data_IF_664329021055
#
_entry.id   IF_664329021055
#
_cell.length_a   1.000
_cell.length_b   1.000
_cell.length_c   1.000
_cell.angle_alpha   90.00
_cell.angle_beta   90.00
_cell.angle_gamma   90.00
#
_symmetry.space_group_name_H-M   'P 1'
#
loop_
_entity.id
_entity.type
_entity.pdbx_description
1 polymer ?
#
# COMPACT_ATOMS: atom_id res chain seq x y z
N UNK A 1 -24.82 -26.11 -35.69
CA UNK A 1 -25.53 -25.52 -34.75
C UNK A 1 -25.89 -25.02 -33.59
N UNK A 2 -25.53 -23.85 -33.00
CA UNK A 2 -25.37 -23.61 -31.50
C UNK A 2 -26.10 -23.74 -30.28
N UNK A 3 -25.66 -23.53 -29.14
CA UNK A 3 -26.47 -23.64 -27.53
C UNK A 3 -27.00 -24.22 -27.01
N UNK A 4 -27.20 -24.60 -25.76
CA UNK A 4 -26.84 -24.11 -24.46
C UNK A 4 -27.79 -24.61 -23.36
N UNK A 5 -26.77 -24.98 -22.40
CA UNK A 5 -27.64 -25.29 -21.12
C UNK A 5 -26.96 -26.65 -20.60
N UNK A 6 -26.60 -26.81 -19.15
CA UNK A 6 -25.99 -25.71 -17.79
C UNK A 6 -25.40 -26.42 -17.13
N UNK A 7 -24.37 -25.74 -16.48
CA UNK A 7 -24.51 -26.14 -15.15
C UNK A 7 -23.31 -25.63 -14.55
N UNK A 8 -23.59 -24.00 -13.58
CA UNK A 8 -22.86 -23.24 -12.83
C UNK A 8 -23.03 -23.75 -11.67
N UNK A 9 -21.58 -24.57 -11.23
CA UNK A 9 -21.25 -24.90 -10.23
C UNK A 9 -20.32 -23.51 -8.96
N UNK A 10 -20.97 -23.47 -8.16
CA UNK A 10 -20.58 -22.07 -7.51
C UNK A 10 -19.14 -22.22 -7.15
N UNK A 11 -18.25 -21.11 -7.23
CA UNK A 11 -16.86 -20.73 -6.85
C UNK A 11 -17.26 -20.34 -5.23
N UNK A 12 -17.04 -21.19 -4.11
CA UNK A 12 -17.20 -20.65 -2.81
C UNK A 12 -16.61 -21.66 -2.40
N UNK A 13 -14.87 -21.39 -2.72
CA UNK A 13 -13.84 -22.11 -2.05
C UNK A 13 -13.46 -21.11 -0.69
N UNK A 14 -13.93 -21.53 0.89
CA UNK A 14 -13.79 -20.96 1.84
C UNK A 14 -12.11 -21.01 1.61
N UNK A 15 -11.22 -20.39 1.54
CA UNK A 15 -9.88 -20.32 1.69
C UNK A 15 -9.70 -20.45 3.63
N UNK A 16 -9.75 -21.29 4.01
CA UNK A 16 -8.99 -21.59 5.07
C UNK A 16 -7.38 -21.47 5.82
N UNK A 17 -7.18 -20.56 5.13
CA UNK A 17 -5.71 -20.03 5.30
C UNK A 17 -4.86 -18.76 5.09
N UNK A 18 -4.46 -17.90 5.67
CA UNK A 18 -3.95 -16.86 4.94
C UNK A 18 -2.73 -17.21 4.38
N UNK A 19 -2.34 -18.32 4.35
CA UNK A 19 -0.95 -18.34 3.60
C UNK A 19 -1.01 -18.92 1.96
N UNK A 20 -2.89 -18.88 1.73
CA UNK A 20 -2.76 -19.65 0.49
C UNK A 20 -3.46 -18.07 -0.49
N UNK A 21 -3.03 -17.21 0.05
CA UNK A 21 -3.41 -15.55 -0.57
C UNK A 21 -2.36 -15.42 -1.29
N UNK A 22 -1.95 -14.77 -2.60
CA UNK A 22 -0.94 -14.51 -2.92
C UNK A 22 -0.81 -13.14 -3.13
N UNK A 23 0.49 -12.14 -2.47
CA UNK A 23 0.03 -10.56 -2.23
C UNK A 23 -0.50 -10.17 -3.40
N UNK A 24 -1.98 -9.68 -2.87
CA UNK A 24 -2.41 -9.10 -3.90
C UNK A 24 -1.46 -7.88 -4.47
N UNK A 25 -1.01 -7.20 -3.73
CA UNK A 25 0.22 -6.48 -4.47
C UNK A 25 1.02 -6.83 -5.39
N UNK A 26 1.10 -7.82 -6.00
CA UNK A 26 1.50 -8.44 -6.90
C UNK A 26 1.17 -8.86 -7.82
N UNK A 27 -0.34 -8.11 -8.09
CA UNK A 27 -1.65 -9.16 -9.26
C UNK A 27 -1.60 -7.43 -9.62
N UNK A 28 -1.38 -6.27 -8.77
CA UNK A 28 -1.78 -5.25 -9.73
C UNK A 28 -1.36 -5.16 -10.68
N UNK A 29 -1.68 -5.36 -11.73
CA UNK A 29 -0.98 -4.79 -13.46
C UNK A 29 -1.59 -3.68 -13.44
N UNK A 30 -0.60 -2.35 -12.90
CA UNK A 30 -0.63 -0.97 -13.13
C UNK A 30 0.61 -0.65 -13.66
N UNK A 31 -0.05 0.00 -15.45
CA UNK A 31 1.16 0.60 -16.21
C UNK A 31 2.42 1.01 -16.15
N UNK A 32 2.39 1.65 -14.46
CA UNK A 32 3.77 2.51 -13.90
C UNK A 32 4.17 1.71 -12.12
N UNK A 33 4.84 0.52 -11.98
CA UNK A 33 4.59 0.22 -10.16
C UNK A 33 6.76 0.75 -10.28
N UNK A 34 6.66 1.95 -8.84
CA UNK A 34 8.05 2.13 -8.90
C UNK A 34 8.11 1.38 -7.14
N UNK A 35 8.79 0.98 -7.02
CA UNK A 35 9.40 0.34 -5.53
C UNK A 35 10.56 1.44 -5.02
N UNK A 36 10.75 1.77 -4.13
CA UNK A 36 11.21 2.88 -3.34
C UNK A 36 11.55 2.76 -2.18
N UNK A 37 12.39 3.68 -1.16
CA UNK A 37 13.20 3.52 -0.14
C UNK A 37 13.44 5.11 0.36
N UNK A 38 12.58 5.86 0.96
CA UNK A 38 12.92 7.19 1.61
C UNK A 38 13.95 6.62 2.82
N UNK A 39 14.21 7.39 3.71
CA UNK A 39 14.85 8.05 4.68
C UNK A 39 14.75 9.18 6.02
N UNK A 40 14.16 8.36 6.54
CA UNK A 40 13.73 9.39 8.44
C UNK A 40 14.54 8.97 9.34
N UNK A 41 15.81 10.13 9.22
CA UNK A 41 16.71 9.73 10.30
C UNK A 41 17.70 8.86 10.36
N UNK A 42 17.51 7.68 11.20
CA UNK A 42 17.92 6.56 11.11
C UNK A 42 17.12 5.35 10.56
N UNK A 43 15.93 5.63 10.44
CA UNK A 43 14.35 4.33 9.85
C UNK A 43 14.29 4.79 8.71
N UNK A 44 14.51 3.35 7.55
CA UNK A 44 14.30 3.52 5.94
C UNK A 44 12.79 3.20 6.26
N UNK A 45 12.06 3.84 5.21
CA UNK A 45 10.89 3.80 4.76
C UNK A 45 10.30 3.11 3.21
N UNK A 46 10.04 1.66 3.03
CA UNK A 46 9.84 1.45 2.03
C UNK A 46 8.46 1.56 1.54
N UNK A 47 8.58 2.14 0.04
CA UNK A 47 7.31 2.76 -0.70
C UNK A 47 7.05 1.92 -1.74
N UNK A 48 5.75 1.68 -2.07
CA UNK A 48 5.76 1.88 -3.60
C UNK A 48 4.24 2.88 -4.40
N UNK A 49 4.95 2.92 -5.56
CA UNK A 49 3.99 4.12 -6.37
C UNK A 49 3.33 2.95 -7.71
N UNK A 50 1.81 3.68 -7.90
CA UNK A 50 1.43 2.85 -8.90
C UNK A 50 0.73 4.21 -9.83
N UNK A 51 0.87 3.94 -10.65
CA UNK A 51 -0.17 5.13 -11.87
C UNK A 51 1.32 6.45 -12.02
N UNK A 52 0.36 7.88 -12.84
CA UNK A 52 1.04 8.66 -12.40
C UNK A 52 -0.15 9.92 -12.73
N UNK A 53 -0.02 11.42 -12.25
CA UNK A 53 -1.58 12.50 -12.28
C UNK A 53 -0.77 12.98 -10.78
N UNK A 54 -1.73 13.33 -10.38
CA UNK A 54 -2.03 13.81 -9.06
C UNK A 54 -1.99 13.01 -7.98
N UNK A 55 -0.96 13.63 -6.61
CA UNK A 55 -1.01 12.44 -5.89
C UNK A 55 -1.81 12.18 -4.75
N UNK A 56 -2.12 10.96 -4.29
CA UNK A 56 -3.07 10.36 -3.48
C UNK A 56 -1.76 9.38 -2.76
N UNK A 57 -1.64 9.62 -1.05
CA UNK A 57 -1.55 8.45 -0.31
C UNK A 57 -2.01 7.30 0.69
N UNK A 58 -1.62 6.66 0.29
CA UNK A 58 -2.83 5.57 1.14
C UNK A 58 -1.96 5.17 2.45
N UNK A 59 -1.98 5.74 3.24
CA UNK A 59 -1.31 5.04 4.73
C UNK A 59 -2.10 3.89 5.31
N UNK A 60 -1.85 3.20 5.45
CA UNK A 60 -2.53 1.36 6.13
C UNK A 60 -2.26 1.86 7.76
N UNK A 61 -3.15 0.67 8.73
CA UNK A 61 -2.73 0.84 9.93
C UNK A 61 -2.69 -0.72 10.18
N UNK A 62 -2.67 -0.91 11.50
CA UNK A 62 -2.70 -2.33 12.50
C UNK A 62 -3.77 -2.98 12.48
N UNK A 63 -3.37 -4.56 11.78
CA UNK A 63 -2.43 -5.11 11.51
C UNK A 63 -2.24 -5.27 10.24
N UNK A 64 -2.88 -4.42 9.76
CA UNK A 64 -2.93 -4.37 7.69
C UNK A 64 -1.64 -3.92 7.21
N UNK A 65 -1.46 -3.99 6.13
CA UNK A 65 -0.61 -3.46 5.26
C UNK A 65 -0.97 -3.11 3.83
N UNK A 66 -0.06 -2.11 3.15
CA UNK A 66 -0.83 -2.09 1.84
C UNK A 66 -1.28 -2.58 1.08
N UNK A 67 -1.98 -3.60 1.38
CA UNK A 67 -2.45 -4.68 0.41
C UNK A 67 -4.20 -4.70 0.71
N UNK A 68 -4.50 -3.75 1.75
CA UNK A 68 -5.89 -3.36 2.29
C UNK A 68 -6.21 -2.19 1.62
N UNK A 69 -5.25 -1.90 0.32
CA UNK A 69 -5.65 -1.11 -0.35
C UNK A 69 -6.06 -1.27 -2.01
N UNK A 70 -6.12 -2.75 -2.03
CA UNK A 70 -5.36 -3.56 -3.43
C UNK A 70 -6.65 -2.37 -4.61
N UNK A 71 -8.13 -2.89 -3.86
CA UNK A 71 -9.23 -2.09 -4.62
C UNK A 71 -9.50 -0.39 -5.24
N UNK A 72 -8.86 0.04 -3.70
CA UNK A 72 -8.49 1.22 -4.14
C UNK A 72 -7.13 1.88 -5.34
N UNK A 73 -6.10 0.99 -5.24
CA UNK A 73 -5.05 1.00 -6.17
C UNK A 73 -5.50 1.18 -7.51
N UNK A 74 -6.33 -0.37 -7.81
CA UNK A 74 -6.55 -0.48 -9.04
C UNK A 74 -7.47 0.94 -9.38
N UNK A 75 -7.86 0.91 -8.86
CA UNK A 75 -9.22 2.01 -9.41
C UNK A 75 -8.16 3.30 -9.82
N UNK A 76 -7.97 4.12 -8.43
CA UNK A 76 -7.32 5.46 -8.93
C UNK A 76 -6.14 5.43 -9.40
N UNK A 77 -5.09 4.32 -9.82
CA UNK A 77 -3.73 4.11 -10.59
C UNK A 77 -3.67 4.32 -11.99
N UNK A 78 -5.61 4.52 -12.48
CA UNK A 78 -5.75 4.67 -13.61
C UNK A 78 -5.35 6.26 -14.11
N UNK A 79 -5.56 7.21 -13.15
CA UNK A 79 -5.45 8.76 -13.07
C UNK A 79 -4.78 9.55 -12.24
N UNK A 80 -3.90 8.54 -11.22
CA UNK A 80 -3.76 9.50 -10.34
C UNK A 80 -2.29 8.42 -9.87
N UNK A 81 -0.71 9.10 -9.37
CA UNK A 81 -0.15 8.81 -8.84
C UNK A 81 -0.57 8.17 -7.41
N UNK A 82 -0.52 7.04 -7.61
CA UNK A 82 -0.83 6.08 -5.97
C UNK A 82 0.35 6.03 -5.11
N UNK A 83 0.57 6.23 -3.86
CA UNK A 83 1.79 5.98 -3.17
C UNK A 83 1.12 5.17 -1.95
N UNK A 84 2.18 4.31 -1.72
CA UNK A 84 1.56 3.12 -0.54
C UNK A 84 3.22 3.13 -0.25
N UNK A 85 2.84 4.03 1.02
CA UNK A 85 4.30 3.20 2.25
C UNK A 85 3.79 2.26 2.87
N UNK A 86 4.70 1.75 3.52
CA UNK A 86 4.68 0.55 4.60
C UNK A 86 5.46 1.13 5.49
N UNK A 87 4.58 1.25 6.48
CA UNK A 87 4.45 1.95 8.32
C UNK A 87 6.49 1.22 9.00
N UNK A 88 6.64 2.48 9.59
CA UNK A 88 7.72 1.48 10.18
C UNK A 88 7.35 0.85 11.22
N UNK A 89 8.19 -0.30 11.58
CA UNK A 89 8.09 -1.82 12.02
C UNK A 89 7.34 -2.72 11.49
N UNK A 90 6.79 -2.50 10.28
CA UNK A 90 6.25 -3.39 9.37
C UNK A 90 7.45 -3.56 8.25
N UNK A 91 7.36 -5.19 7.75
CA UNK A 91 8.58 -5.27 6.77
C UNK A 91 7.78 -5.15 5.31
N UNK A 92 8.70 -4.00 4.22
CA UNK A 92 10.63 -4.36 4.28
C UNK A 92 10.39 -2.87 5.14
N UNK A 93 10.14 -2.39 5.53
CA UNK A 93 9.96 -0.74 6.58
C UNK A 93 11.05 -1.37 7.36
N UNK A 94 12.13 -0.20 8.28
CA UNK A 94 12.78 -0.98 9.13
C UNK A 94 11.69 -0.76 10.24
N UNK A 95 12.18 -1.82 11.38
CA UNK A 95 11.74 -1.32 12.87
C UNK A 95 12.55 -1.42 14.27
N UNK A 96 12.24 -0.47 14.52
CA UNK A 96 13.80 0.00 15.36
C UNK A 96 13.45 -0.77 16.43
N UNK A 97 13.76 -1.03 17.71
CA UNK A 97 13.70 -1.77 18.79
C UNK A 97 13.43 -1.20 19.91
N UNK A 98 13.48 0.32 19.59
CA UNK A 98 13.09 1.52 20.73
C UNK A 98 11.79 1.87 20.64
N UNK A 99 10.66 1.50 21.48
CA UNK A 99 9.15 2.01 21.65
C UNK A 99 9.44 3.66 21.53
N UNK A 100 10.43 4.64 21.87
CA UNK A 100 10.22 5.99 21.41
C UNK A 100 10.36 6.68 20.13
N UNK A 101 10.85 5.24 19.14
CA UNK A 101 10.78 5.74 17.82
C UNK A 101 9.36 5.45 17.18
N UNK A 102 8.21 5.13 17.64
CA UNK A 102 6.94 4.99 17.25
C UNK A 102 6.14 6.18 18.03
N UNK A 103 6.56 7.48 18.31
CA UNK A 103 5.90 8.03 18.82
C UNK A 103 4.78 8.69 17.23
N UNK A 104 4.01 9.54 17.08
CA UNK A 104 3.55 9.67 16.31
C UNK A 104 3.96 11.10 14.88
N UNK A 105 4.85 11.97 15.38
CA UNK A 105 5.92 12.67 15.11
C UNK A 105 6.79 11.98 13.94
N UNK A 106 7.25 10.91 14.65
CA UNK A 106 8.18 9.79 13.74
C UNK A 106 7.51 9.44 12.55
N UNK A 107 6.35 9.09 12.89
CA UNK A 107 5.14 8.48 11.70
C UNK A 107 4.73 9.75 10.69
N UNK A 108 4.79 10.68 10.90
CA UNK A 108 4.08 11.82 10.17
C UNK A 108 6.20 11.79 9.60
N UNK A 109 6.98 12.64 10.51
CA UNK A 109 8.42 12.70 9.48
C UNK A 109 8.33 11.74 8.49
N UNK A 110 8.12 10.37 8.60
CA UNK A 110 8.51 9.15 7.86
C UNK A 110 7.37 9.73 6.21
N UNK A 111 6.23 9.81 6.55
CA UNK A 111 5.34 10.58 5.25
C UNK A 111 5.96 11.44 4.57
N UNK A 112 6.42 12.46 5.25
CA UNK A 112 7.33 14.01 4.34
C UNK A 112 8.47 13.25 3.82
N UNK A 113 9.25 11.77 4.61
CA UNK A 113 10.46 11.94 3.53
C UNK A 113 10.35 10.96 2.67
N UNK A 114 9.16 10.32 2.03
CA UNK A 114 8.40 9.60 1.17
C UNK A 114 8.29 10.85 0.49
N UNK A 115 7.60 11.48 0.59
CA UNK A 115 7.17 13.02 -0.34
C UNK A 115 8.20 14.04 -1.00
N UNK A 116 8.95 14.22 0.10
CA UNK A 116 10.70 14.52 -0.14
C UNK A 116 11.22 13.53 -1.06
N UNK A 117 11.70 12.79 -1.10
CA UNK A 117 12.45 11.62 -2.09
C UNK A 117 11.42 11.41 -3.25
N UNK A 118 10.12 11.88 -3.35
CA UNK A 118 9.54 11.68 -4.66
C UNK A 118 9.62 13.17 -5.20
N UNK A 119 10.05 13.82 -4.48
CA UNK A 119 9.68 15.52 -5.07
C UNK A 119 8.40 16.20 -4.84
N UNK A 120 8.05 15.85 -4.13
CA UNK A 120 6.20 15.61 -4.05
C UNK A 120 5.31 16.90 -2.86
N UNK A 121 5.07 18.23 -3.34
CA UNK A 121 5.02 18.85 -2.42
C UNK A 121 3.70 18.97 -1.16
N UNK A 122 2.76 18.23 -1.63
CA UNK A 122 1.64 18.23 -2.03
C UNK A 122 0.51 16.63 -2.27
N UNK A 123 -0.15 16.24 -1.42
CA UNK A 123 -0.90 15.38 -1.58
C UNK A 123 -2.31 14.70 -0.98
N UNK A 124 -3.23 14.24 -1.53
CA UNK A 124 -4.81 13.51 -0.30
C UNK A 124 -4.03 13.12 0.21
N UNK A 125 -4.35 12.67 1.55
CA UNK A 125 -3.72 11.36 2.13
C UNK A 125 -5.11 11.09 3.04
N UNK A 126 -5.14 9.73 2.58
CA UNK A 126 -6.21 8.44 2.85
C UNK A 126 -5.47 8.06 3.84
N UNK A 127 -6.33 7.66 4.95
CA UNK A 127 -5.60 6.95 6.16
C UNK A 127 -6.84 6.19 6.81
N UNK A 128 -6.18 4.62 7.20
CA UNK A 128 -7.30 4.28 8.34
C UNK A 128 -5.95 3.41 9.44
N UNK A 129 -6.89 3.67 10.26
CA UNK A 129 -6.49 2.73 11.39
C UNK A 129 -5.45 3.49 12.34
N UNK A 130 -4.43 3.00 12.28
CA UNK A 130 -3.17 3.93 13.03
C UNK A 130 -2.57 4.90 12.08
N UNK A 131 -3.22 4.90 10.54
CA UNK A 131 -2.92 5.79 9.66
C UNK A 131 -3.90 6.84 9.63
N UNK A 132 -4.32 7.31 10.97
CA UNK A 132 -4.92 8.14 11.11
C UNK A 132 -4.28 8.84 12.24
#
# INVERSE_FOLDING_TARGET
MVACSSHRKGIYTIMTSFEDIPPLLRRIDAEKKITGVARHNDVDISFTTFGAGEPLLFQHGFPDTGETWANQIAEFSKSHLVIVPTLRGYPPSSAPSDPSRYALREVAGDILAVLDTLGIEKVTLIGHDWGV
#
